data_IF_785524831962
#
_entry.id   IF_785524831962
#
_cell.length_a   1.000
_cell.length_b   1.000
_cell.length_c   1.000
_cell.angle_alpha   90.00
_cell.angle_beta   90.00
_cell.angle_gamma   90.00
#
_symmetry.space_group_name_H-M   'P 1'
#
loop_
_entity.id
_entity.type
_entity.pdbx_description
1 polymer ?
#
# COMPACT_ATOMS: atom_id res chain seq x y z
N UNK A 1 -107.63 93.09 -2.93
CA UNK A 1 -106.84 92.33 -2.86
C UNK A 1 -105.79 92.84 -2.19
N UNK A 2 -105.65 92.29 -0.82
CA UNK A 2 -104.45 92.36 0.05
C UNK A 2 -103.66 91.29 0.71
N UNK A 3 -102.37 90.74 -0.62
CA UNK A 3 -101.51 89.74 -0.39
C UNK A 3 -100.51 90.45 -1.10
N UNK A 4 -99.14 90.67 -1.10
CA UNK A 4 -97.97 90.28 -0.01
C UNK A 4 -97.27 91.34 0.49
N UNK A 5 -97.24 91.87 1.69
CA UNK A 5 -96.19 92.46 2.24
C UNK A 5 -95.29 91.71 3.00
N UNK A 6 -94.00 92.58 2.46
CA UNK A 6 -92.77 92.41 2.80
C UNK A 6 -92.20 91.18 3.54
N UNK A 7 -91.80 90.11 3.07
CA UNK A 7 -90.51 89.28 3.49
C UNK A 7 -89.37 90.17 3.96
N UNK A 8 -89.16 91.03 5.10
CA UNK A 8 -88.06 92.00 4.82
C UNK A 8 -86.49 90.97 5.16
N UNK A 9 -85.71 91.38 4.47
CA UNK A 9 -84.31 90.88 5.01
C UNK A 9 -83.97 91.47 6.39
N UNK A 10 -83.42 90.63 7.20
CA UNK A 10 -83.44 90.46 8.54
C UNK A 10 -83.29 91.61 8.82
N UNK A 11 -82.83 92.86 9.60
CA UNK A 11 -82.75 94.39 10.47
C UNK A 11 -81.05 93.57 10.41
N UNK A 12 -80.10 94.25 10.06
CA UNK A 12 -78.72 93.72 10.01
C UNK A 12 -78.20 94.29 11.55
N UNK A 13 -79.04 95.19 11.99
CA UNK A 13 -78.76 95.20 13.74
C UNK A 13 -79.80 94.41 14.56
N UNK A 14 -80.73 93.38 14.01
CA UNK A 14 -81.24 92.18 14.38
C UNK A 14 -80.09 90.51 14.71
N UNK A 15 -80.07 90.93 12.74
CA UNK A 15 -78.53 90.05 12.78
C UNK A 15 -77.40 90.07 13.60
N UNK A 16 -76.84 91.15 13.69
CA UNK A 16 -76.16 91.15 14.53
C UNK A 16 -76.39 91.20 16.11
N UNK A 17 -77.33 91.39 16.34
CA UNK A 17 -77.41 91.44 18.01
C UNK A 17 -78.31 89.64 18.05
N UNK A 18 -78.52 89.36 17.55
CA UNK A 18 -78.60 87.65 17.43
C UNK A 18 -77.30 87.18 17.46
N UNK A 19 -76.81 87.29 16.28
CA UNK A 19 -75.20 86.99 16.44
C UNK A 19 -74.40 87.25 17.60
N UNK A 20 -74.38 88.54 18.37
CA UNK A 20 -74.06 88.87 19.24
C UNK A 20 -74.69 87.98 20.51
N UNK A 21 -75.78 87.71 20.50
CA UNK A 21 -76.41 86.92 21.66
C UNK A 21 -75.43 85.32 21.32
N UNK A 22 -75.47 84.53 20.42
CA UNK A 22 -75.17 83.36 19.93
C UNK A 22 -73.72 83.67 20.20
N UNK A 23 -72.53 84.02 19.55
CA UNK A 23 -71.66 84.50 20.59
C UNK A 23 -71.41 84.72 22.10
N UNK A 24 -72.68 85.22 22.62
CA UNK A 24 -72.43 85.27 24.04
C UNK A 24 -72.93 83.75 24.69
N UNK A 25 -73.57 83.23 24.57
CA UNK A 25 -74.13 82.39 24.49
C UNK A 25 -72.80 81.13 24.20
N UNK A 26 -71.95 81.18 23.08
CA UNK A 26 -70.83 79.91 22.79
C UNK A 26 -70.09 80.71 22.45
N UNK A 27 -69.29 81.73 23.01
CA UNK A 27 -68.33 82.05 23.09
C UNK A 27 -67.21 81.80 24.31
N UNK A 28 -66.53 81.53 24.23
CA UNK A 28 -65.09 81.14 25.14
C UNK A 28 -64.68 81.99 25.88
N UNK A 29 -65.20 83.12 25.55
CA UNK A 29 -64.70 84.52 26.27
C UNK A 29 -65.31 85.36 27.56
N UNK A 30 -67.15 84.95 27.23
CA UNK A 30 -67.87 84.81 28.44
C UNK A 30 -68.41 84.00 29.06
N UNK A 31 -68.07 82.61 28.75
CA UNK A 31 -67.98 81.76 29.70
C UNK A 31 -66.82 81.76 30.59
N UNK A 32 -66.80 82.43 31.91
CA UNK A 32 -65.77 82.54 32.98
C UNK A 32 -66.88 81.64 34.11
N UNK A 33 -67.92 80.78 33.38
CA UNK A 33 -68.35 79.88 34.02
C UNK A 33 -67.69 78.38 34.20
N UNK A 34 -66.94 78.44 35.71
CA UNK A 34 -66.58 76.86 35.59
C UNK A 34 -67.31 75.60 35.23
N UNK A 35 -66.91 75.23 34.16
CA UNK A 35 -67.85 74.13 33.60
C UNK A 35 -67.62 72.92 34.17
N UNK A 36 -68.55 72.54 35.52
CA UNK A 36 -68.60 71.74 36.37
C UNK A 36 -68.76 70.31 35.70
N UNK A 37 -67.69 69.74 35.87
CA UNK A 37 -67.27 68.40 35.44
C UNK A 37 -68.72 67.48 36.21
N UNK A 38 -69.76 67.08 34.90
CA UNK A 38 -70.37 65.81 35.67
C UNK A 38 -69.97 64.57 36.79
N UNK A 39 -70.54 64.49 37.84
CA UNK A 39 -69.70 63.58 38.88
C UNK A 39 -69.61 61.68 37.99
N UNK A 40 -70.37 61.78 37.09
CA UNK A 40 -69.89 60.86 35.93
C UNK A 40 -68.88 60.86 35.42
N UNK A 41 -68.31 62.01 34.88
CA UNK A 41 -67.61 62.25 34.03
C UNK A 41 -65.78 61.74 35.17
N UNK A 42 -66.26 62.54 36.07
CA UNK A 42 -65.28 62.83 37.08
C UNK A 42 -64.84 61.27 37.79
N UNK A 43 -66.02 60.14 38.05
CA UNK A 43 -65.45 58.78 38.29
C UNK A 43 -64.91 58.26 37.30
N UNK A 44 -65.72 58.17 35.77
CA UNK A 44 -64.67 57.44 35.23
C UNK A 44 -63.17 57.89 34.66
N UNK A 45 -62.97 59.58 34.69
CA UNK A 45 -62.05 59.84 34.99
C UNK A 45 -60.62 59.64 35.58
N UNK A 46 -61.36 59.21 37.01
CA UNK A 46 -60.80 58.77 37.92
C UNK A 46 -60.04 57.49 37.83
N UNK A 47 -61.11 56.70 37.15
CA UNK A 47 -60.35 55.36 37.00
C UNK A 47 -59.34 54.99 36.16
N UNK A 48 -59.94 55.94 34.87
CA UNK A 48 -58.98 56.06 33.75
C UNK A 48 -57.34 56.74 34.27
N UNK A 49 -57.32 57.91 35.07
CA UNK A 49 -56.11 57.95 35.60
C UNK A 49 -55.57 57.04 36.59
N UNK A 50 -56.23 55.88 37.08
CA UNK A 50 -55.66 54.96 38.36
C UNK A 50 -54.71 53.76 36.98
N UNK A 51 -55.80 53.61 35.51
CA UNK A 51 -55.27 52.17 34.40
C UNK A 51 -53.85 53.20 33.75
N UNK A 52 -53.84 54.44 33.69
CA UNK A 52 -52.62 55.19 33.56
C UNK A 52 -51.34 54.76 34.23
N UNK A 53 -51.44 55.39 35.64
CA UNK A 53 -50.94 54.98 36.72
C UNK A 53 -49.91 53.66 36.52
N UNK A 54 -50.75 52.70 36.54
CA UNK A 54 -50.75 50.92 36.51
C UNK A 54 -49.89 50.56 35.43
N UNK A 55 -49.95 51.58 33.95
CA UNK A 55 -48.72 51.55 33.23
C UNK A 55 -48.24 52.41 33.15
N UNK A 56 -47.41 53.10 34.19
CA UNK A 56 -46.12 54.04 34.57
C UNK A 56 -46.33 55.39 34.05
N UNK A 57 -47.69 55.70 33.57
CA UNK A 57 -47.91 57.33 32.45
C UNK A 57 -48.15 58.40 34.22
N UNK A 58 -48.13 59.60 33.52
CA UNK A 58 -48.60 60.48 34.53
C UNK A 58 -50.19 60.65 34.91
N UNK A 59 -50.23 60.79 36.16
CA UNK A 59 -51.52 60.89 36.95
C UNK A 59 -52.24 62.15 36.47
N UNK A 60 -53.18 61.83 36.16
CA UNK A 60 -53.96 62.99 35.80
C UNK A 60 -54.78 63.94 36.75
N UNK A 61 -54.03 65.13 37.00
CA UNK A 61 -54.53 66.09 38.13
C UNK A 61 -56.05 66.43 37.79
N UNK A 62 -57.28 66.22 38.57
CA UNK A 62 -58.65 66.76 38.19
C UNK A 62 -58.37 67.89 39.20
N UNK A 63 -57.50 68.57 39.65
CA UNK A 63 -57.91 69.64 40.55
C UNK A 63 -57.89 70.93 38.91
N UNK A 64 -57.11 70.72 38.04
CA UNK A 64 -57.14 71.60 37.28
C UNK A 64 -58.54 71.57 36.49
N UNK A 65 -58.36 72.87 35.46
CA UNK A 65 -59.15 73.10 34.50
C UNK A 65 -59.84 71.87 33.54
N UNK A 66 -60.52 71.86 33.31
CA UNK A 66 -61.39 70.27 32.52
C UNK A 66 -60.45 70.46 31.06
N UNK A 67 -59.88 71.57 30.61
CA UNK A 67 -59.21 71.66 29.05
C UNK A 67 -58.06 71.22 29.58
N UNK A 68 -57.64 71.12 30.14
CA UNK A 68 -55.79 70.55 30.84
C UNK A 68 -55.76 69.82 30.65
N UNK A 69 -56.94 68.56 32.06
CA UNK A 69 -57.41 67.43 32.13
C UNK A 69 -57.37 66.89 30.43
N UNK A 70 -58.26 67.26 29.81
CA UNK A 70 -58.32 66.64 28.36
C UNK A 70 -57.01 66.22 27.54
N UNK A 71 -55.96 67.92 27.84
CA UNK A 71 -54.41 67.62 26.82
C UNK A 71 -54.12 66.42 27.69
N UNK A 72 -54.06 66.10 29.35
CA UNK A 72 -53.41 65.35 29.90
C UNK A 72 -54.27 64.54 29.28
N UNK A 73 -55.20 63.41 29.40
CA UNK A 73 -56.21 62.49 28.94
C UNK A 73 -55.03 62.20 27.16
N UNK A 74 -55.14 63.15 26.39
CA UNK A 74 -54.80 63.10 25.28
C UNK A 74 -53.63 62.67 25.00
N UNK A 75 -52.56 63.16 25.87
CA UNK A 75 -50.83 63.02 26.02
C UNK A 75 -50.19 61.60 26.72
N UNK A 76 -51.31 61.22 27.56
CA UNK A 76 -51.67 59.66 28.58
C UNK A 76 -51.73 58.70 27.21
N UNK A 77 -52.82 59.10 26.70
CA UNK A 77 -53.31 58.11 25.11
C UNK A 77 -52.03 58.21 24.19
N UNK A 78 -51.03 59.19 24.09
CA UNK A 78 -50.33 59.18 22.80
C UNK A 78 -49.08 58.00 23.45
N UNK A 79 -49.05 58.38 24.73
CA UNK A 79 -47.30 58.01 25.69
C UNK A 79 -48.17 56.46 25.52
N UNK A 80 -49.51 56.29 26.03
CA UNK A 80 -49.55 54.92 25.82
C UNK A 80 -49.27 54.03 24.63
N UNK A 81 -49.95 54.56 23.34
CA UNK A 81 -49.90 53.59 22.08
C UNK A 81 -48.12 54.05 22.12
N UNK A 82 -47.22 54.96 22.24
CA UNK A 82 -46.01 54.56 21.94
C UNK A 82 -45.19 53.56 22.58
N UNK A 83 -45.41 53.59 24.01
CA UNK A 83 -45.07 52.40 25.00
C UNK A 83 -45.71 50.86 24.50
N UNK A 84 -46.34 50.90 23.97
CA UNK A 84 -47.39 49.70 23.30
C UNK A 84 -46.67 49.04 21.98
N UNK A 85 -45.75 50.37 20.87
CA UNK A 85 -45.52 49.88 19.77
C UNK A 85 -44.13 49.62 20.41
N UNK A 86 -43.13 50.56 21.36
CA UNK A 86 -41.91 50.19 21.88
C UNK A 86 -42.08 48.80 22.47
N UNK A 87 -43.14 48.46 22.93
CA UNK A 87 -42.84 47.00 23.42
C UNK A 87 -43.07 46.07 22.39
N UNK A 88 -43.78 45.85 21.16
CA UNK A 88 -44.20 45.31 20.25
C UNK A 88 -42.80 45.02 19.24
N UNK A 89 -41.84 46.48 19.26
CA UNK A 89 -40.69 45.97 18.42
C UNK A 89 -40.01 45.40 19.39
N UNK A 90 -39.95 45.24 20.68
CA UNK A 90 -38.39 44.58 21.55
C UNK A 90 -39.13 43.61 21.88
N UNK A 91 -40.23 42.71 21.41
CA UNK A 91 -40.71 41.66 21.56
C UNK A 91 -40.21 40.96 20.28
N UNK A 92 -40.82 42.08 19.18
CA UNK A 92 -40.32 41.07 17.83
C UNK A 92 -38.76 40.88 17.42
N UNK A 93 -37.73 41.58 18.01
CA UNK A 93 -36.40 41.72 18.01
C UNK A 93 -35.96 40.92 18.80
N UNK A 94 -36.86 40.62 19.94
CA UNK A 94 -36.44 39.36 20.66
C UNK A 94 -36.51 37.99 20.14
N UNK A 95 -37.52 37.89 19.18
CA UNK A 95 -38.06 36.42 18.45
C UNK A 95 -37.07 36.32 17.65
N UNK A 96 -36.62 37.78 16.81
CA UNK A 96 -35.85 37.58 15.66
C UNK A 96 -34.17 36.96 16.20
N UNK A 97 -34.10 37.20 17.70
CA UNK A 97 -32.55 36.93 18.04
C UNK A 97 -32.76 35.61 18.53
N UNK A 98 -33.82 35.36 19.21
CA UNK A 98 -33.63 33.73 19.65
C UNK A 98 -33.86 33.06 18.32
N UNK A 99 -34.52 33.07 17.66
CA UNK A 99 -34.78 32.44 15.93
C UNK A 99 -33.24 32.50 15.49
N UNK A 100 -32.27 33.36 15.52
CA UNK A 100 -31.34 33.38 15.06
C UNK A 100 -30.21 32.70 15.88
N UNK A 101 -30.44 32.35 17.48
CA UNK A 101 -29.79 32.06 18.29
C UNK A 101 -30.08 30.15 18.35
N UNK A 102 -30.78 29.67 18.19
CA UNK A 102 -31.51 28.40 17.69
C UNK A 102 -31.08 27.60 16.04
N UNK A 103 -31.05 28.38 15.22
CA UNK A 103 -30.62 28.16 13.86
C UNK A 103 -29.07 28.35 14.37
N UNK A 104 -28.15 28.86 15.09
CA UNK A 104 -26.82 29.00 14.88
C UNK A 104 -26.70 27.38 15.66
N UNK A 105 -27.59 27.31 17.09
CA UNK A 105 -27.24 26.03 17.52
C UNK A 105 -27.34 25.12 16.93
N UNK A 106 -28.15 24.54 16.19
CA UNK A 106 -28.48 24.05 15.14
C UNK A 106 -27.74 23.48 13.88
N UNK A 107 -26.94 24.52 13.93
CA UNK A 107 -25.81 24.39 12.29
C UNK A 107 -24.45 23.93 13.32
N UNK A 108 -24.48 24.13 14.87
CA UNK A 108 -23.09 23.84 15.75
C UNK A 108 -23.33 22.23 15.76
N UNK A 109 -24.43 21.92 16.22
CA UNK A 109 -25.12 20.71 16.52
C UNK A 109 -25.25 19.61 15.63
N UNK A 110 -25.45 20.20 14.09
CA UNK A 110 -25.40 19.26 12.77
C UNK A 110 -23.56 18.95 12.46
N UNK A 111 -23.04 19.93 12.36
CA UNK A 111 -21.40 20.20 12.36
C UNK A 111 -20.93 19.94 13.06
N UNK A 112 -21.29 19.28 14.35
CA UNK A 112 -20.75 18.23 15.59
C UNK A 112 -20.98 17.01 15.39
N UNK A 113 -22.49 16.55 14.83
CA UNK A 113 -22.63 15.18 14.15
C UNK A 113 -21.77 14.41 13.28
N UNK A 114 -21.56 15.45 12.57
CA UNK A 114 -21.07 15.40 11.37
C UNK A 114 -19.69 15.05 11.61
N UNK A 115 -19.05 15.91 12.41
CA UNK A 115 -17.30 15.52 12.94
C UNK A 115 -17.43 13.89 13.42
N UNK A 116 -18.10 13.96 14.23
CA UNK A 116 -18.22 12.52 15.02
C UNK A 116 -18.09 11.61 14.03
N UNK A 117 -19.07 11.37 13.06
CA UNK A 117 -19.36 10.68 11.93
C UNK A 117 -18.18 10.20 11.16
N UNK A 118 -16.94 11.51 11.04
CA UNK A 118 -15.90 11.35 10.48
C UNK A 118 -15.04 10.66 11.26
N UNK A 119 -14.40 11.17 12.41
CA UNK A 119 -14.21 10.59 13.51
C UNK A 119 -14.35 9.05 13.38
N UNK A 120 -15.09 8.38 13.82
CA UNK A 120 -15.82 7.61 13.50
C UNK A 120 -15.00 6.73 12.59
N UNK A 121 -15.29 6.84 11.23
CA UNK A 121 -14.57 6.09 10.25
C UNK A 121 -13.14 6.19 9.87
N UNK A 122 -12.81 7.40 10.84
CA UNK A 122 -11.06 7.23 10.69
C UNK A 122 -10.56 6.51 11.53
N UNK A 123 -11.19 6.48 12.94
CA UNK A 123 -11.24 5.10 13.66
C UNK A 123 -11.10 3.65 13.13
N UNK A 124 -12.23 3.38 12.52
CA UNK A 124 -12.26 1.86 11.85
C UNK A 124 -11.08 1.97 10.79
N UNK A 125 -10.50 3.05 9.76
CA UNK A 125 -9.69 3.00 8.86
C UNK A 125 -8.54 2.24 9.26
N UNK A 126 -7.85 3.49 10.71
CA UNK A 126 -6.81 3.12 11.52
C UNK A 126 -6.79 2.11 12.02
N UNK A 127 -7.86 1.44 12.38
CA UNK A 127 -8.02 -0.15 12.94
C UNK A 127 -7.42 -1.37 12.24
N UNK A 128 -7.91 -1.05 10.77
CA UNK A 128 -7.92 -1.73 9.80
C UNK A 128 -6.74 -1.90 9.04
N UNK A 129 -5.90 -0.67 9.39
CA UNK A 129 -4.54 -0.24 8.81
C UNK A 129 -3.18 -0.51 9.60
N UNK A 130 -3.99 -0.68 11.06
CA UNK A 130 -3.41 -1.46 12.02
C UNK A 130 -3.31 -2.78 12.26
N UNK A 131 -3.97 -3.68 11.80
CA UNK A 131 -4.47 -4.67 11.99
C UNK A 131 -3.61 -5.37 10.47
N UNK A 132 -3.81 -5.09 9.36
CA UNK A 132 -2.65 -5.23 8.13
C UNK A 132 -1.38 -4.83 8.34
N UNK A 133 -1.25 -3.99 9.23
CA UNK A 133 0.52 -3.75 9.60
C UNK A 133 0.97 -4.40 10.12
N UNK A 134 0.28 -5.56 11.38
CA UNK A 134 0.69 -6.30 12.00
C UNK A 134 0.98 -7.75 11.54
N UNK A 135 -0.50 -8.36 10.50
CA UNK A 135 -0.23 -9.17 9.67
C UNK A 135 1.36 -8.94 8.73
N UNK A 136 1.07 -7.70 8.02
CA UNK A 136 2.30 -7.71 7.10
C UNK A 136 4.00 -7.92 7.93
N UNK A 137 3.63 -7.35 8.93
CA UNK A 137 5.05 -7.59 9.93
C UNK A 137 5.67 -8.98 10.47
N UNK A 138 4.01 -10.00 10.10
CA UNK A 138 4.22 -11.30 10.75
C UNK A 138 4.58 -12.02 9.91
N UNK A 139 4.27 -11.97 8.16
CA UNK A 139 4.75 -12.10 6.97
C UNK A 139 5.88 -11.95 6.51
N UNK A 140 6.62 -10.44 6.60
CA UNK A 140 8.02 -10.46 6.71
C UNK A 140 9.05 -11.02 7.41
N UNK A 141 8.68 -11.61 9.11
CA UNK A 141 9.59 -12.40 9.77
C UNK A 141 9.34 -14.07 9.05
N UNK A 142 8.42 -14.43 8.77
CA UNK A 142 8.42 -15.49 8.06
C UNK A 142 9.17 -15.65 6.82
N UNK A 143 8.95 -14.87 5.89
CA UNK A 143 10.13 -14.88 5.01
C UNK A 143 11.40 -14.61 4.99
N UNK A 144 11.64 -13.93 6.09
CA UNK A 144 13.45 -13.73 6.32
C UNK A 144 13.73 -14.64 7.00
N UNK A 145 12.50 -15.52 7.73
CA UNK A 145 13.01 -16.69 8.43
C UNK A 145 13.51 -17.85 7.22
N UNK A 146 12.66 -18.08 6.46
CA UNK A 146 12.47 -18.92 5.31
C UNK A 146 14.11 -18.35 4.16
N UNK A 147 14.00 -17.50 3.83
CA UNK A 147 15.30 -17.06 3.43
C UNK A 147 16.68 -17.85 3.82
N UNK A 148 16.69 -17.22 5.31
CA UNK A 148 18.04 -17.57 6.16
C UNK A 148 18.00 -19.50 6.08
N UNK A 149 17.13 -19.98 5.99
CA UNK A 149 16.88 -21.61 6.05
C UNK A 149 17.46 -21.81 4.30
N UNK A 150 16.86 -20.98 3.21
CA UNK A 150 17.20 -21.59 2.06
C UNK A 150 18.87 -21.05 1.54
N UNK A 151 19.17 -19.84 2.61
CA UNK A 151 20.76 -19.73 2.39
C UNK A 151 21.72 -21.04 2.66
N UNK A 152 21.33 -21.60 3.82
CA UNK A 152 21.78 -22.41 4.88
C UNK A 152 22.12 -23.77 3.99
N UNK A 153 20.67 -23.91 2.92
CA UNK A 153 20.64 -25.12 2.02
C UNK A 153 21.86 -24.77 1.14
N UNK A 154 21.50 -24.12 0.19
CA UNK A 154 22.30 -23.65 -0.66
C UNK A 154 23.93 -23.51 -0.44
N UNK A 155 24.85 -23.24 0.89
CA UNK A 155 25.65 -23.13 1.42
C UNK A 155 26.21 -24.73 1.90
N UNK A 156 24.97 -25.75 2.31
CA UNK A 156 25.48 -27.25 2.35
C UNK A 156 25.34 -27.71 1.18
N UNK A 157 24.57 -27.63 -0.18
CA UNK A 157 24.41 -27.46 -1.22
C UNK A 157 25.94 -27.57 -1.97
N UNK A 158 26.12 -26.58 -1.84
CA UNK A 158 27.77 -26.32 -2.52
C UNK A 158 29.04 -26.77 -1.99
N UNK A 159 28.67 -27.28 -0.65
CA UNK A 159 29.51 -27.57 0.04
C UNK A 159 30.22 -28.97 -0.41
N UNK A 160 28.22 -30.23 -0.43
CA UNK A 160 28.41 -31.80 -0.57
C UNK A 160 29.15 -31.19 -2.42
N UNK A 161 28.10 -30.59 -2.96
CA UNK A 161 28.81 -31.00 -4.46
C UNK A 161 30.19 -30.97 -4.53
N UNK A 162 31.28 -29.81 -3.71
CA UNK A 162 32.44 -29.58 -3.87
C UNK A 162 33.16 -30.55 -3.34
N UNK A 163 32.79 -31.54 -2.42
CA UNK A 163 33.56 -32.36 -1.90
C UNK A 163 33.04 -33.35 -2.79
N UNK A 164 32.17 -34.06 -3.52
CA UNK A 164 32.00 -34.66 -4.66
C UNK A 164 32.78 -34.75 -5.78
N UNK A 165 32.89 -33.36 -6.36
CA UNK A 165 33.55 -33.03 -7.64
C UNK A 165 35.19 -33.45 -7.08
N UNK A 166 35.71 -32.78 -6.20
CA UNK A 166 37.05 -32.91 -5.65
C UNK A 166 37.18 -34.88 -5.15
N UNK A 167 36.27 -35.22 -5.01
CA UNK A 167 36.65 -37.08 -4.73
C UNK A 167 36.40 -37.28 -6.19
N UNK A 168 35.64 -37.05 -7.27
CA UNK A 168 35.86 -37.54 -8.77
C UNK A 168 36.85 -36.84 -9.56
N UNK A 169 37.70 -35.79 -8.85
CA UNK A 169 38.86 -35.27 -9.60
C UNK A 169 39.67 -36.36 -9.07
N UNK A 170 39.93 -36.84 -7.92
CA UNK A 170 40.91 -37.32 -7.27
C UNK A 170 40.57 -39.23 -7.93
N UNK A 171 39.96 -39.80 -8.08
CA UNK A 171 39.30 -40.87 -8.97
C UNK A 171 40.09 -40.70 -10.02
N UNK A 172 39.35 -39.99 -10.83
CA UNK A 172 40.23 -39.61 -12.78
C UNK A 172 41.69 -39.59 -12.42
N UNK A 173 42.76 -38.89 -11.70
CA UNK A 173 43.64 -38.69 -11.19
C UNK A 173 44.47 -40.36 -11.15
N UNK A 174 43.46 -40.92 -10.29
CA UNK A 174 44.16 -42.31 -10.31
C UNK A 174 43.91 -42.89 -11.62
N UNK A 175 42.95 -42.71 -11.94
CA UNK A 175 42.82 -43.85 -13.19
C UNK A 175 43.59 -43.56 -14.72
N UNK A 176 43.90 -42.22 -14.40
CA UNK A 176 44.90 -41.78 -15.46
C UNK A 176 46.31 -42.21 -15.00
N UNK A 177 46.73 -42.13 -13.57
CA UNK A 177 47.73 -42.78 -13.34
C UNK A 177 47.99 -44.58 -13.78
N UNK A 178 47.03 -45.05 -13.12
CA UNK A 178 46.94 -46.77 -13.26
C UNK A 178 46.88 -46.85 -15.05
N UNK A 179 46.23 -46.31 -16.01
CA UNK A 179 46.31 -46.31 -17.40
C UNK A 179 48.24 -46.07 -17.93
N UNK A 180 48.63 -45.24 -17.47
CA UNK A 180 49.92 -44.86 -17.21
C UNK A 180 50.59 -45.98 -17.22
N UNK A 181 50.83 -46.70 -15.93
CA UNK A 181 51.18 -47.66 -15.34
C UNK A 181 50.98 -48.97 -16.22
N UNK A 182 49.51 -49.33 -16.49
CA UNK A 182 49.68 -50.57 -17.61
C UNK A 182 49.98 -50.03 -19.00
N UNK A 183 50.48 -48.52 -19.40
CA UNK A 183 50.99 -48.54 -21.08
C UNK A 183 52.55 -49.06 -20.67
N UNK A 184 53.09 -48.45 -19.22
CA UNK A 184 54.59 -48.75 -19.07
C UNK A 184 54.54 -50.68 -19.06
N UNK A 185 53.65 -51.18 -18.24
CA UNK A 185 53.80 -52.54 -18.18
C UNK A 185 53.54 -53.57 -19.75
N UNK A 186 52.82 -52.67 -20.16
CA UNK A 186 52.67 -53.45 -21.40
C UNK A 186 53.69 -53.41 -22.12
N UNK A 187 54.17 -52.16 -22.27
CA UNK A 187 55.13 -51.99 -23.18
C UNK A 187 56.70 -52.66 -22.60
N UNK A 188 56.80 -53.11 -21.59
CA UNK A 188 57.91 -53.85 -20.78
C UNK A 188 58.11 -55.50 -21.51
N UNK A 189 56.34 -56.39 -21.53
CA UNK A 189 56.03 -57.05 -21.93
C UNK A 189 56.27 -57.58 -23.17
N UNK A 190 56.31 -56.46 -24.14
CA UNK A 190 56.25 -56.53 -25.43
C UNK A 190 58.13 -56.27 -26.14
N UNK A 191 58.79 -55.86 -25.01
CA UNK A 191 60.43 -55.55 -25.04
C UNK A 191 60.93 -57.12 -24.76
N UNK A 192 60.43 -57.41 -23.90
CA UNK A 192 60.52 -59.02 -23.23
C UNK A 192 60.28 -60.10 -24.18
N UNK A 193 59.27 -60.06 -24.97
CA UNK A 193 58.85 -60.95 -26.38
C UNK A 193 60.05 -61.20 -26.91
N UNK A 194 60.00 -59.83 -27.94
CA UNK A 194 60.83 -59.15 -28.87
C UNK A 194 62.65 -60.03 -28.34
N UNK A 195 62.75 -59.40 -27.47
CA UNK A 195 64.19 -60.16 -26.92
C UNK A 195 64.00 -61.45 -26.81
N UNK A 196 63.35 -62.02 -26.27
CA UNK A 196 63.46 -63.41 -26.17
C UNK A 196 63.23 -63.79 -27.58
N UNK A 197 62.55 -63.60 -28.45
CA UNK A 197 62.25 -64.09 -30.04
C UNK A 197 63.63 -63.79 -30.73
N UNK A 198 64.41 -62.67 -30.02
CA UNK A 198 65.25 -62.43 -31.14
C UNK A 198 66.69 -63.50 -30.73
N UNK A 199 66.69 -63.90 -29.36
CA UNK A 199 67.68 -64.63 -28.80
C UNK A 199 67.42 -65.89 -29.29
N UNK A 200 66.32 -66.44 -29.50
CA UNK A 200 65.98 -67.80 -30.22
C UNK A 200 66.35 -67.73 -31.32
N UNK A 201 65.78 -66.97 -32.18
CA UNK A 201 66.62 -66.80 -33.68
C UNK A 201 67.93 -66.69 -33.51
N UNK A 202 68.82 -65.60 -32.98
CA UNK A 202 70.31 -65.85 -32.76
C UNK A 202 70.85 -67.18 -32.77
N UNK A 203 69.81 -68.01 -31.72
CA UNK A 203 70.35 -69.71 -31.04
C UNK A 203 69.98 -70.64 -32.42
N UNK A 204 69.16 -70.25 -33.05
CA UNK A 204 68.79 -71.00 -34.29
C UNK A 204 69.63 -70.67 -35.75
N UNK A 205 69.65 -69.61 -35.73
CA UNK A 205 70.98 -69.66 -36.16
C UNK A 205 72.24 -69.71 -36.44
N UNK A 206 73.07 -69.98 -34.98
CA UNK A 206 74.08 -70.76 -34.70
C UNK A 206 73.53 -72.28 -34.93
N UNK A 207 72.61 -72.65 -34.10
CA UNK A 207 72.64 -74.20 -34.68
C UNK A 207 72.33 -74.36 -35.83
N UNK A 208 71.89 -74.16 -37.17
CA UNK A 208 71.94 -74.19 -38.41
C UNK A 208 73.35 -74.44 -39.18
N UNK A 209 73.79 -73.15 -38.33
CA UNK A 209 75.27 -73.45 -39.13
C UNK A 209 76.11 -74.50 -38.67
N UNK A 210 75.64 -74.95 -37.41
CA UNK A 210 76.24 -75.95 -37.03
C UNK A 210 76.26 -77.01 -37.36
N UNK A 211 74.46 -77.54 -38.02
CA UNK A 211 74.18 -78.74 -38.60
C UNK A 211 74.73 -78.55 -40.07
N UNK A 212 75.11 -77.32 -40.24
CA UNK A 212 75.53 -77.43 -42.10
C UNK A 212 77.37 -78.04 -41.79
N UNK A 213 77.97 -77.65 -40.47
CA UNK A 213 79.24 -78.28 -40.17
C UNK A 213 79.10 -80.18 -40.14
N UNK A 214 78.28 -80.26 -39.09
CA UNK A 214 77.82 -81.47 -39.35
C UNK A 214 77.45 -82.20 -40.40
N UNK A 215 76.58 -81.78 -41.13
CA UNK A 215 76.43 -82.59 -42.52
C UNK A 215 77.60 -82.50 -43.52
N UNK A 216 78.45 -81.31 -43.57
CA UNK A 216 79.70 -81.53 -44.15
C UNK A 216 80.97 -82.15 -43.64
N UNK A 217 80.63 -82.35 -42.60
CA UNK A 217 81.79 -83.48 -41.77
C UNK A 217 81.47 -85.06 -42.05
N UNK A 218 80.12 -85.19 -42.07
CA UNK A 218 79.51 -86.57 -42.48
C UNK A 218 79.51 -86.83 -43.96
N UNK A 219 79.32 -86.09 -44.72
CA UNK A 219 80.02 -86.37 -46.11
C UNK A 219 81.52 -86.01 -46.48
N UNK A 220 82.39 -85.65 -45.82
CA UNK A 220 83.37 -85.96 -46.07
C UNK A 220 84.48 -87.63 -45.28
N UNK A 221 83.43 -87.82 -44.23
CA UNK A 221 83.76 -89.47 -43.72
C UNK A 221 83.01 -90.09 -44.66
N UNK A 222 82.16 -90.05 -45.11
CA UNK A 222 81.42 -91.08 -45.94
C UNK A 222 82.22 -91.15 -47.45
N UNK A 223 82.92 -90.09 -48.12
CA UNK A 223 84.20 -89.95 -48.99
C UNK A 223 85.09 -90.96 -48.38
N UNK A 224 85.67 -90.75 -47.67
CA UNK A 224 87.23 -91.09 -47.02
C UNK A 224 87.41 -92.33 -46.48
N UNK A 225 85.51 -93.03 -46.36
CA UNK A 225 85.24 -94.36 -45.92
C UNK A 225 85.39 -95.46 -47.49
N UNK A 226 84.61 -94.46 -48.36
CA UNK A 226 84.58 -94.72 -50.21
C UNK A 226 86.69 -95.37 -50.27
N UNK A 227 86.75 -94.22 -50.45
CA UNK A 227 88.27 -94.38 -50.48
C UNK A 227 88.83 -95.61 -49.91
N UNK A 228 88.66 -95.75 -48.91
CA UNK A 228 89.52 -96.62 -48.03
C UNK A 228 89.04 -97.94 -48.23
N UNK A 229 87.65 -98.28 -48.82
CA UNK A 229 86.99 -99.69 -49.30
C UNK A 229 87.44 -99.77 -50.93
N UNK A 230 88.19 -98.79 -51.25
CA UNK A 230 88.72 -99.36 -53.36
C UNK A 230 89.80 -99.42 -52.58
N UNK A 231 90.72 -98.47 -51.69
CA UNK A 231 91.94 -99.17 -51.62
C UNK A 231 91.78 -100.81 -50.84
N UNK A 232 91.80 -100.79 -49.36
CA UNK A 232 91.17 -102.45 -49.35
C UNK A 232 90.86 -103.65 -50.35
N UNK A 233 89.80 -102.80 -51.36
CA UNK A 233 90.15 -104.04 -52.72
C UNK A 233 90.94 -104.08 -53.32
N UNK A 234 91.90 -103.15 -53.70
CA UNK A 234 93.00 -103.32 -54.71
C UNK A 234 94.02 -104.13 -53.95
N UNK A 235 94.62 -103.48 -52.52
CA UNK A 235 95.18 -104.17 -51.69
C UNK A 235 94.93 -106.03 -51.64
N UNK A 236 93.62 -105.90 -51.66
CA UNK A 236 93.41 -107.27 -51.51
C UNK A 236 93.28 -108.23 -53.09
N UNK A 237 93.40 -107.50 -53.86
CA UNK A 237 93.53 -108.14 -55.22
C UNK A 237 95.26 -108.13 -55.99
N UNK A 238 96.03 -107.12 -55.20
CA UNK A 238 97.25 -107.21 -55.48
C UNK A 238 97.75 -108.56 -54.59
N UNK A 239 97.30 -108.54 -53.23
CA UNK A 239 97.89 -110.07 -52.43
C UNK A 239 96.98 -111.59 -53.53
N UNK A 240 96.34 -111.62 -53.87
CA UNK A 240 95.83 -112.34 -54.63
C UNK A 240 96.38 -112.46 -55.88
N UNK A 241 97.33 -111.65 -56.34
CA UNK A 241 98.47 -111.51 -57.52
C UNK A 241 99.62 -111.94 -57.59
N UNK A 242 100.12 -111.58 -56.15
CA UNK A 242 101.29 -111.99 -55.69
C UNK A 242 101.01 -113.64 -55.18
N UNK A 243 100.04 -113.84 -54.69
CA UNK A 243 99.97 -115.26 -54.20
C UNK A 243 100.02 -115.93 -55.57
N UNK A 244 99.15 -115.71 -56.29
CA UNK A 244 99.13 -116.47 -58.15
C UNK A 244 100.85 -116.61 -58.14
N UNK A 245 101.70 -115.76 -58.31
CA UNK A 245 102.89 -114.96 -58.69
C UNK A 245 104.05 -116.29 -57.84
N UNK A 246 103.40 -116.42 -56.37
CA UNK A 246 104.06 -117.19 -55.30
C UNK A 246 103.88 -118.82 -55.69
N UNK A 247 102.71 -118.85 -56.12
CA UNK A 247 101.96 -120.54 -56.71
C UNK A 247 102.90 -121.09 -58.02
N UNK A 248 103.10 -120.20 -58.88
CA UNK A 248 104.00 -120.41 -59.92
C UNK A 248 105.58 -120.45 -60.06
N UNK A 249 106.29 -120.19 -58.88
CA UNK A 249 107.06 -120.48 -58.75
C UNK A 249 107.81 -121.60 -57.57
N UNK A 250 106.80 -122.81 -57.65
CA UNK A 250 106.76 -123.84 -56.63
C UNK A 250 106.62 -125.33 -57.82
#
# INVERSE_FOLDING_TARGET
MHFFASSAFPDLEEVARELEKIEGKYSPKTTKKHCKMPMELRDNLTVLSKEFDSFGLPSIDMENPLIEILKDVVKCSRDLAQIHRNTLNIIQDKNIQNVVQRNRHKELYDKYDDSLSHIDKLRETCMDMKNNKHSLVKDIKELKQRDRIHQDEMANLKRVNNAKLHSLERKVQALNAEIDRLKELCGEDIVSECTKNELALKLLKKHKVDEGIYKSTIHTLQERNRELRDQMLNLKEDIILARAHKSSAS
#
